data_IF_015356026786
#
_entry.id   IF_015356026786
#
_cell.length_a   1.000
_cell.length_b   1.000
_cell.length_c   1.000
_cell.angle_alpha   90.00
_cell.angle_beta   90.00
_cell.angle_gamma   90.00
#
_symmetry.space_group_name_H-M   'P 1'
#
loop_
_entity.id
_entity.type
_entity.pdbx_description
1 polymer ?
#
# COMPACT_ATOMS: atom_id res chain seq x y z
N UNK A 1 22.59 -21.78 -64.61
CA UNK A 1 23.48 -21.99 -64.30
C UNK A 1 24.31 -20.75 -63.67
N UNK A 2 24.49 -20.38 -62.62
CA UNK A 2 24.57 -19.07 -62.24
C UNK A 2 25.94 -18.33 -62.19
N UNK A 3 26.10 -17.01 -61.20
CA UNK A 3 27.29 -16.78 -61.56
C UNK A 3 27.78 -15.59 -62.43
N UNK A 4 28.11 -13.78 -62.51
CA UNK A 4 28.03 -13.70 -61.21
C UNK A 4 28.73 -11.58 -61.48
N UNK A 5 28.43 -10.90 -60.71
CA UNK A 5 29.30 -9.35 -61.10
C UNK A 5 28.44 -7.99 -60.61
N UNK A 6 28.68 -7.96 -59.60
CA UNK A 6 28.80 -6.35 -58.84
C UNK A 6 28.27 -5.18 -59.60
N UNK A 7 28.36 -4.18 -59.47
CA UNK A 7 28.75 -2.95 -58.37
C UNK A 7 27.34 -2.10 -57.95
N UNK A 8 27.47 -2.07 -56.56
CA UNK A 8 26.77 -0.38 -56.22
C UNK A 8 26.17 1.00 -56.97
N UNK A 9 25.29 1.24 -55.66
CA UNK A 9 25.33 2.66 -55.92
C UNK A 9 24.36 3.01 -54.29
N UNK A 10 25.21 3.48 -53.79
CA UNK A 10 24.03 3.90 -52.21
C UNK A 10 23.84 4.94 -52.48
N UNK A 11 22.52 5.93 -52.09
CA UNK A 11 21.87 7.09 -51.57
C UNK A 11 21.12 6.67 -50.70
N UNK A 12 21.00 7.38 -49.48
CA UNK A 12 20.67 7.79 -48.12
C UNK A 12 19.38 8.20 -48.64
N UNK A 13 17.93 7.73 -47.85
CA UNK A 13 17.02 8.42 -47.77
C UNK A 13 16.39 7.66 -45.93
N UNK A 14 16.50 8.73 -45.32
CA UNK A 14 16.09 9.28 -44.09
C UNK A 14 15.07 8.22 -43.41
N UNK A 15 15.13 7.66 -42.36
CA UNK A 15 14.10 6.81 -41.44
C UNK A 15 13.32 8.00 -41.37
N UNK A 16 11.58 7.89 -41.23
CA UNK A 16 10.71 7.99 -40.44
C UNK A 16 10.42 7.50 -39.13
N UNK A 17 9.98 7.76 -37.70
CA UNK A 17 10.09 7.67 -36.76
C UNK A 17 9.37 6.25 -36.17
N UNK A 18 9.52 5.74 -34.63
CA UNK A 18 8.73 5.72 -34.09
C UNK A 18 7.40 5.78 -33.85
N UNK A 19 6.53 4.55 -33.89
CA UNK A 19 5.35 5.12 -34.20
C UNK A 19 4.02 5.02 -34.82
N UNK A 20 3.47 3.54 -34.27
CA UNK A 20 2.80 3.03 -35.44
C UNK A 20 1.99 2.13 -34.35
N UNK A 21 0.57 2.93 -33.48
CA UNK A 21 -0.09 1.92 -32.84
C UNK A 21 -0.14 0.88 -33.96
N UNK A 22 -1.08 -1.06 -33.54
CA UNK A 22 -1.75 -1.47 -33.98
C UNK A 22 -2.91 -1.45 -33.78
N UNK A 23 -3.70 -0.70 -34.65
CA UNK A 23 -5.29 -0.87 -34.72
C UNK A 23 -5.26 -2.23 -35.46
N UNK A 24 -5.58 -2.94 -34.74
CA UNK A 24 -6.21 -4.35 -34.89
C UNK A 24 -6.77 -4.81 -34.05
N UNK A 25 -8.54 -5.26 -34.16
CA UNK A 25 -9.11 -6.05 -33.20
C UNK A 25 -8.56 -7.36 -32.89
N UNK A 26 -8.23 -7.48 -31.52
CA UNK A 26 -7.98 -8.79 -31.11
C UNK A 26 -8.97 -10.09 -32.04
N UNK A 27 -7.84 -11.34 -31.75
CA UNK A 27 -8.90 -12.33 -31.54
C UNK A 27 -9.55 -13.15 -30.21
N UNK A 28 -10.91 -13.83 -30.44
CA UNK A 28 -11.40 -14.30 -29.51
C UNK A 28 -10.15 -14.96 -27.86
N UNK A 29 -9.24 -15.00 -27.79
CA UNK A 29 -8.86 -15.95 -26.72
C UNK A 29 -7.95 -15.11 -25.98
N UNK A 30 -7.70 -13.75 -26.76
CA UNK A 30 -6.39 -12.89 -25.60
C UNK A 30 -7.66 -12.26 -24.54
N UNK A 31 -6.61 -12.05 -23.51
CA UNK A 31 -7.48 -12.28 -22.28
C UNK A 31 -6.44 -10.28 -21.93
N UNK A 32 -7.33 -8.86 -22.45
CA UNK A 32 -6.55 -7.58 -21.88
C UNK A 32 -7.26 -6.87 -20.51
N UNK A 33 -5.99 -6.43 -20.13
CA UNK A 33 -6.78 -5.43 -19.39
C UNK A 33 -6.15 -4.44 -19.68
N UNK A 34 -7.08 -3.00 -19.12
CA UNK A 34 -7.27 -1.87 -19.85
C UNK A 34 -7.31 -1.08 -18.34
N UNK A 35 -6.58 0.13 -18.83
CA UNK A 35 -6.18 1.29 -17.70
C UNK A 35 -7.35 2.33 -17.58
N UNK A 36 -8.56 1.74 -18.10
CA UNK A 36 -10.03 2.85 -18.32
C UNK A 36 -10.84 1.67 -17.81
N UNK A 37 -11.74 2.27 -17.42
CA UNK A 37 -13.55 0.87 -17.60
C UNK A 37 -13.78 1.33 -18.88
N UNK A 38 -14.44 0.72 -19.38
CA UNK A 38 -15.74 0.99 -20.36
C UNK A 38 -16.87 0.72 -20.07
N UNK A 39 -17.19 2.33 -20.59
CA UNK A 39 -18.54 2.74 -20.64
C UNK A 39 -19.55 1.68 -20.91
N UNK A 40 -21.28 2.25 -20.34
CA UNK A 40 -21.83 1.03 -20.92
C UNK A 40 -21.75 -0.77 -20.34
N UNK A 41 -20.42 -1.18 -20.06
CA UNK A 41 -20.12 -2.35 -19.74
C UNK A 41 -19.57 -2.51 -18.12
N UNK A 42 -20.09 -3.63 -17.53
CA UNK A 42 -19.18 -4.08 -16.52
C UNK A 42 -17.97 -4.44 -17.13
N UNK A 43 -17.21 -3.70 -15.67
CA UNK A 43 -15.91 -4.15 -15.56
C UNK A 43 -15.32 -4.60 -14.01
N UNK A 44 -14.26 -5.30 -14.03
CA UNK A 44 -13.88 -5.91 -12.89
C UNK A 44 -12.70 -4.81 -12.88
N UNK A 45 -12.53 -4.45 -11.83
CA UNK A 45 -10.94 -3.98 -11.20
C UNK A 45 -10.24 -4.75 -10.42
N UNK A 46 -8.94 -4.73 -11.22
CA UNK A 46 -7.93 -5.23 -10.00
C UNK A 46 -6.55 -5.13 -10.19
N UNK A 47 -6.18 -5.72 -9.16
CA UNK A 47 -4.39 -5.43 -8.68
C UNK A 47 -3.67 -5.99 -9.21
N UNK A 48 -3.75 -6.59 -10.47
CA UNK A 48 -2.65 -7.94 -10.65
C UNK A 48 -1.34 -7.61 -10.27
N UNK A 49 -0.56 -7.93 -8.96
CA UNK A 49 0.42 -8.11 -9.09
C UNK A 49 1.26 -9.81 -9.53
N UNK A 50 -0.09 -10.77 -9.51
CA UNK A 50 0.64 -12.18 -9.88
C UNK A 50 0.56 -12.53 -11.51
N UNK A 51 -0.16 -11.74 -12.16
CA UNK A 51 -0.84 -12.14 -13.75
C UNK A 51 0.27 -11.49 -14.47
N UNK A 52 0.74 -10.26 -14.99
CA UNK A 52 1.93 -10.05 -15.53
C UNK A 52 3.16 -10.09 -14.64
N UNK A 53 4.35 -10.07 -16.18
CA UNK A 53 5.72 -9.58 -15.77
C UNK A 53 6.04 -8.44 -15.73
N UNK A 54 6.79 -8.16 -14.99
CA UNK A 54 7.10 -6.41 -14.23
C UNK A 54 7.52 -6.11 -15.81
N UNK A 55 6.65 -5.13 -16.55
CA UNK A 55 7.19 -4.37 -17.48
C UNK A 55 8.28 -3.04 -16.70
N UNK A 56 7.72 -2.82 -15.42
CA UNK A 56 8.05 -1.76 -14.42
C UNK A 56 6.72 -0.68 -14.42
N UNK A 57 5.59 -1.11 -14.54
CA UNK A 57 4.65 -0.44 -14.49
C UNK A 57 3.23 -0.98 -13.73
N UNK A 58 2.98 0.00 -12.51
CA UNK A 58 2.64 0.56 -11.36
C UNK A 58 1.20 -0.57 -10.98
N UNK A 59 0.91 -0.26 -9.75
CA UNK A 59 -0.54 -0.76 -8.85
C UNK A 59 -1.37 0.04 -8.10
N UNK A 60 -2.04 0.28 -8.28
CA UNK A 60 -3.60 1.27 -6.99
C UNK A 60 -4.74 0.37 -7.15
N UNK A 61 -5.24 0.56 -6.29
CA UNK A 61 -7.24 0.49 -6.07
C UNK A 61 -7.24 1.54 -6.09
N UNK A 62 -8.26 2.29 -6.64
CA UNK A 62 -8.95 3.69 -6.30
C UNK A 62 -9.40 4.00 -5.30
N UNK A 63 -8.88 4.56 -4.23
CA UNK A 63 -9.61 4.97 -2.94
C UNK A 63 -9.09 6.33 -3.06
N UNK A 64 -10.38 6.78 -2.27
CA UNK A 64 -10.58 8.67 -2.36
C UNK A 64 -9.83 9.25 -3.32
N UNK A 65 -11.04 10.06 -4.55
CA UNK A 65 -10.91 11.39 -5.44
C UNK A 65 -9.87 12.45 -3.89
N UNK A 66 -9.90 12.63 -3.21
CA UNK A 66 -9.33 13.88 -2.62
C UNK A 66 -8.23 13.19 -2.53
N UNK A 67 -7.64 12.38 -2.84
CA UNK A 67 -6.05 12.18 -2.85
C UNK A 67 -5.18 12.51 -4.41
N UNK A 68 -6.13 12.38 -4.93
CA UNK A 68 -5.45 13.13 -6.44
C UNK A 68 -4.98 14.15 -6.43
N UNK A 69 -5.24 15.61 -5.53
CA UNK A 69 -4.80 17.01 -5.31
C UNK A 69 -3.30 16.87 -4.88
N UNK A 70 -2.78 16.57 -4.13
CA UNK A 70 -2.07 16.15 -2.81
C UNK A 70 -0.70 15.39 -3.47
N UNK A 71 -0.59 15.03 -4.25
CA UNK A 71 0.71 13.93 -5.15
C UNK A 71 0.90 14.61 -6.30
N UNK A 72 0.35 15.39 -7.25
CA UNK A 72 0.46 16.18 -8.33
C UNK A 72 1.66 17.25 -7.69
N UNK A 73 0.75 17.93 -6.69
CA UNK A 73 1.74 19.32 -6.14
C UNK A 73 3.16 19.22 -5.70
N UNK A 74 3.13 17.45 -4.69
CA UNK A 74 4.19 17.44 -4.15
C UNK A 74 5.38 16.83 -4.86
N UNK A 75 5.09 16.03 -6.06
CA UNK A 75 5.73 15.49 -7.28
C UNK A 75 6.42 15.84 -8.66
N UNK A 76 5.47 16.74 -8.60
CA UNK A 76 5.38 17.54 -10.10
C UNK A 76 5.26 16.14 -10.89
N UNK A 77 4.46 15.26 -10.97
CA UNK A 77 3.98 14.32 -11.93
C UNK A 77 2.48 14.18 -11.59
N UNK A 78 1.43 14.14 -12.42
CA UNK A 78 0.00 13.39 -12.85
C UNK A 78 0.10 11.84 -11.81
N UNK A 79 -1.38 11.82 -11.44
CA UNK A 79 -1.36 10.51 -11.29
C UNK A 79 -2.00 9.46 -12.29
N UNK A 80 -1.18 9.83 -13.53
CA UNK A 80 -0.50 8.87 -14.74
C UNK A 80 0.07 7.51 -13.99
N UNK A 81 0.07 7.32 -13.19
CA UNK A 81 0.97 5.87 -12.80
C UNK A 81 0.14 5.23 -11.46
N UNK A 82 -0.93 5.38 -11.23
CA UNK A 82 -2.18 4.48 -10.58
C UNK A 82 -3.03 3.40 -11.25
N UNK A 83 -2.47 2.42 -11.84
CA UNK A 83 -2.79 1.34 -12.39
C UNK A 83 -3.55 0.22 -11.45
N UNK A 84 -4.62 0.51 -11.55
CA UNK A 84 -5.72 -0.44 -11.65
C UNK A 84 -6.07 -0.81 -12.97
N UNK A 85 -6.14 -2.08 -13.11
CA UNK A 85 -6.46 -2.38 -14.39
C UNK A 85 -8.11 -3.04 -14.16
N UNK A 86 -8.49 -2.67 -15.65
CA UNK A 86 -9.90 -3.30 -15.71
C UNK A 86 -10.21 -4.20 -16.77
N UNK A 87 -10.46 -5.08 -16.21
CA UNK A 87 -11.16 -6.30 -16.74
C UNK A 87 -12.48 -6.64 -17.46
N UNK A 88 -13.12 -6.45 -18.69
CA UNK A 88 -13.99 -6.79 -19.27
C UNK A 88 -14.72 -7.92 -19.75
N UNK A 89 -15.08 -8.60 -18.23
CA UNK A 89 -15.89 -9.81 -19.12
C UNK A 89 -16.63 -9.97 -20.45
N UNK A 90 -16.61 -11.12 -21.04
CA UNK A 90 -17.13 -11.25 -22.17
C UNK A 90 -18.76 -11.12 -22.60
N UNK A 91 -19.15 -10.77 -23.90
CA UNK A 91 -20.23 -10.30 -23.89
C UNK A 91 -21.26 -11.05 -23.21
N UNK A 92 -21.37 -12.57 -23.44
CA UNK A 92 -21.83 -13.60 -22.92
C UNK A 92 -22.11 -13.92 -21.29
N UNK A 93 -21.76 -12.80 -20.36
CA UNK A 93 -21.98 -12.36 -19.21
C UNK A 93 -22.38 -11.30 -18.57
N UNK A 94 -22.13 -10.32 -20.00
CA UNK A 94 -21.79 -8.78 -19.71
C UNK A 94 -23.47 -8.70 -19.04
N UNK A 95 -24.84 -9.15 -19.86
CA UNK A 95 -26.08 -8.62 -19.55
C UNK A 95 -26.62 -8.96 -18.32
N UNK A 96 -25.90 -10.03 -18.05
CA UNK A 96 -26.47 -11.02 -16.05
C UNK A 96 -25.98 -9.60 -15.19
N UNK A 97 -24.30 -9.18 -15.56
CA UNK A 97 -23.58 -9.16 -14.65
C UNK A 97 -23.85 -7.33 -14.53
N UNK A 98 -24.51 -6.68 -15.60
CA UNK A 98 -25.36 -5.42 -15.64
C UNK A 98 -26.73 -5.69 -14.76
N UNK A 99 -27.53 -6.57 -14.98
CA UNK A 99 -28.65 -6.66 -14.25
C UNK A 99 -28.22 -6.68 -12.72
N UNK A 100 -27.57 -7.51 -12.46
CA UNK A 100 -26.82 -7.57 -10.74
C UNK A 100 -26.47 -6.30 -10.37
N UNK A 101 -26.06 -6.00 -10.98
CA UNK A 101 -25.19 -4.52 -10.60
C UNK A 101 -26.12 -3.08 -10.93
N UNK A 102 -27.18 -3.16 -11.79
CA UNK A 102 -28.02 -2.33 -11.48
C UNK A 102 -28.96 -2.42 -10.73
N UNK A 103 -29.18 -4.00 -9.98
CA UNK A 103 -29.89 -3.91 -8.84
C UNK A 103 -29.11 -3.12 -7.32
N UNK A 104 -27.81 -2.88 -7.56
CA UNK A 104 -27.19 -2.51 -5.96
C UNK A 104 -27.87 -0.95 -5.87
N UNK A 105 -27.98 -0.52 -4.46
CA UNK A 105 -28.73 0.83 -4.02
C UNK A 105 -27.48 1.39 -3.23
N UNK A 106 -27.25 2.63 -4.42
CA UNK A 106 -25.95 3.63 -4.04
C UNK A 106 -26.68 4.43 -3.02
N UNK A 107 -27.32 4.20 -2.68
CA UNK A 107 -28.53 5.54 -2.01
C UNK A 107 -29.34 4.81 -0.96
N UNK A 108 -28.36 3.40 -0.53
CA UNK A 108 -28.74 2.65 0.95
C UNK A 108 -28.32 3.25 1.87
N UNK A 109 -27.04 3.85 1.70
CA UNK A 109 -26.18 4.29 3.10
C UNK A 109 -25.61 3.31 3.86
N UNK A 110 -24.93 3.54 4.80
CA UNK A 110 -24.51 2.51 6.03
C UNK A 110 -24.99 2.57 7.39
N UNK A 111 -25.00 2.07 8.01
CA UNK A 111 -25.92 2.01 9.08
C UNK A 111 -24.76 1.90 10.21
N UNK A 112 -25.06 2.83 11.29
CA UNK A 112 -23.78 2.36 12.54
C UNK A 112 -23.47 1.38 12.90
N UNK A 113 -23.95 0.12 12.60
CA UNK A 113 -23.56 -1.83 13.07
C UNK A 113 -22.61 -1.59 11.89
N UNK A 114 -22.65 -1.33 10.69
CA UNK A 114 -22.12 -1.56 9.79
C UNK A 114 -20.95 -1.42 9.44
N UNK A 115 -21.20 -0.03 9.88
CA UNK A 115 -19.63 1.16 9.87
C UNK A 115 -18.42 0.63 10.78
N UNK A 116 -18.74 0.14 11.73
CA UNK A 116 -18.22 -0.95 12.67
C UNK A 116 -17.52 -2.23 12.16
N UNK A 117 -18.37 -2.83 10.72
CA UNK A 117 -18.19 -4.25 10.64
C UNK A 117 -16.70 -4.02 9.45
N UNK A 118 -15.98 -3.68 9.89
CA UNK A 118 -14.77 -3.89 9.20
C UNK A 118 -14.52 -5.48 8.39
N UNK A 119 -15.55 -5.70 6.83
CA UNK A 119 -14.73 -7.26 6.22
C UNK A 119 -13.37 -6.56 6.03
N UNK A 120 -12.95 -7.95 5.58
CA UNK A 120 -11.67 -8.03 4.72
C UNK A 120 -11.96 -8.08 3.24
N UNK A 121 -11.15 -6.66 2.54
CA UNK A 121 -11.68 -6.65 1.13
C UNK A 121 -11.05 -8.11 0.48
N UNK A 122 -11.52 -8.26 -0.83
CA UNK A 122 -10.71 -9.24 -1.32
C UNK A 122 -9.89 -8.87 -2.65
N UNK A 123 -9.64 -7.98 -2.79
CA UNK A 123 -8.40 -6.91 -3.67
C UNK A 123 -9.14 -6.68 -5.55
N UNK A 124 -10.37 -6.90 -4.96
CA UNK A 124 -10.86 -6.33 -6.85
C UNK A 124 -12.08 -5.56 -6.53
N UNK A 125 -12.58 -4.85 -7.50
CA UNK A 125 -14.01 -3.84 -7.23
C UNK A 125 -14.51 -3.70 -8.98
N UNK A 126 -15.55 -3.67 -8.26
CA UNK A 126 -17.02 -3.89 -9.90
C UNK A 126 -17.06 -2.55 -10.17
N UNK A 127 -16.69 -2.21 -11.44
CA UNK A 127 -17.07 -0.85 -11.67
C UNK A 127 -18.41 -0.75 -12.99
N UNK A 128 -19.32 -0.06 -13.01
CA UNK A 128 -20.50 0.30 -13.78
C UNK A 128 -21.08 1.34 -13.69
N UNK A 129 -21.01 2.11 -14.80
CA UNK A 129 -22.45 3.15 -15.22
C UNK A 129 -21.51 4.31 -13.95
N UNK A 130 -20.25 4.49 -13.98
CA UNK A 130 -19.50 5.68 -12.72
C UNK A 130 -19.57 5.27 -11.46
N UNK A 131 -19.77 3.77 -11.15
CA UNK A 131 -19.85 3.13 -9.54
C UNK A 131 -18.59 2.74 -9.84
N UNK A 132 -18.08 2.56 -8.31
CA UNK A 132 -17.01 1.57 -7.97
C UNK A 132 -17.18 0.68 -6.50
N UNK A 133 -17.68 -0.52 -7.00
CA UNK A 133 -18.07 -1.26 -5.71
C UNK A 133 -16.70 -2.07 -5.21
N UNK A 134 -16.26 -2.15 -4.06
CA UNK A 134 -15.22 -2.75 -3.20
C UNK A 134 -16.14 -4.05 -2.57
N UNK A 135 -15.02 -5.28 -2.93
CA UNK A 135 -15.78 -6.30 -2.56
C UNK A 135 -14.90 -7.14 -1.43
N UNK A 136 -15.62 -7.61 -0.89
CA UNK A 136 -15.27 -8.12 0.64
C UNK A 136 -15.35 -9.81 0.58
N UNK A 137 -15.17 -10.66 1.55
CA UNK A 137 -14.75 -11.54 1.78
C UNK A 137 -16.07 -12.28 1.96
N UNK A 138 -16.97 -11.63 2.69
CA UNK A 138 -18.44 -12.31 2.86
C UNK A 138 -19.54 -12.08 2.07
N UNK A 139 -19.18 -11.50 0.98
CA UNK A 139 -20.01 -11.19 -0.33
C UNK A 139 -21.29 -9.88 -0.07
N UNK A 140 -20.54 -9.31 0.98
CA UNK A 140 -20.90 -7.58 0.81
C UNK A 140 -19.94 -6.88 -0.34
N UNK A 141 -20.40 -6.04 -0.96
CA UNK A 141 -20.03 -4.48 -1.44
C UNK A 141 -20.12 -3.30 -0.81
N UNK A 142 -19.20 -2.65 -0.65
CA UNK A 142 -18.67 -1.13 -0.28
C UNK A 142 -18.80 0.16 -1.57
N UNK A 143 -19.26 0.77 -1.73
CA UNK A 143 -19.45 1.75 -2.48
C UNK A 143 -18.79 3.11 -1.91
N UNK A 144 -17.97 4.07 -2.34
CA UNK A 144 -17.89 5.34 -1.75
C UNK A 144 -17.51 5.99 -2.93
N UNK A 145 -18.33 7.47 -3.17
CA UNK A 145 -17.90 8.11 -3.97
C UNK A 145 -18.24 10.05 -3.26
N UNK A 146 -17.10 10.46 -3.62
CA UNK A 146 -16.85 12.23 -3.24
C UNK A 146 -17.25 12.97 -4.38
N UNK A 147 -17.91 14.09 -4.36
CA UNK A 147 -18.52 14.91 -5.83
C UNK A 147 -17.35 15.77 -5.19
N UNK A 148 -16.61 16.18 -5.84
CA UNK A 148 -15.13 17.48 -5.32
C UNK A 148 -15.44 18.67 -5.46
N UNK A 149 -16.84 18.83 -6.43
CA UNK A 149 -17.18 20.27 -5.98
C UNK A 149 -17.74 20.51 -5.23
N UNK A 150 -18.90 19.09 -4.63
CA UNK A 150 -19.95 19.85 -3.83
C UNK A 150 -19.70 19.50 -2.11
N UNK A 151 -18.49 18.60 -2.42
CA UNK A 151 -18.22 17.78 -1.48
C UNK A 151 -19.31 17.00 -0.29
N UNK A 152 -20.47 16.57 -1.51
CA UNK A 152 -21.09 15.71 -1.06
C UNK A 152 -20.18 13.81 -1.29
N UNK A 153 -20.31 13.71 -0.27
CA UNK A 153 -19.94 11.58 0.05
C UNK A 153 -21.30 10.90 0.15
N UNK A 154 -21.15 9.81 -1.27
CA UNK A 154 -21.90 9.24 -1.38
C UNK A 154 -21.37 7.71 -0.51
N UNK A 155 -22.18 7.30 0.54
CA UNK A 155 -21.53 5.76 0.93
C UNK A 155 -22.46 4.92 0.67
N UNK A 156 -22.75 3.83 0.46
CA UNK A 156 -23.50 2.19 0.06
C UNK A 156 -22.57 0.77 0.89
N UNK A 157 -23.45 0.23 1.83
CA UNK A 157 -23.36 -1.04 1.88
C UNK A 157 -24.14 -2.42 1.61
N UNK A 158 -23.86 -2.48 0.41
CA UNK A 158 -25.16 -3.77 -0.26
C UNK A 158 -24.45 -5.27 0.15
N UNK A 159 -25.45 -6.41 0.03
CA UNK A 159 -25.12 -7.62 -0.04
C UNK A 159 -25.54 -8.31 -1.14
N UNK A 160 -24.66 -8.65 -2.05
CA UNK A 160 -25.06 -9.89 -3.54
C UNK A 160 -23.63 -10.74 -3.50
N UNK A 161 -23.96 -11.35 -2.51
CA UNK A 161 -23.20 -13.24 -2.58
C UNK A 161 -23.08 -13.79 -4.05
N UNK A 162 -24.04 -13.70 -4.47
CA UNK A 162 -23.86 -13.88 -6.00
C UNK A 162 -23.57 -13.63 -7.14
N UNK A 163 -23.72 -12.24 -6.96
CA UNK A 163 -22.80 -11.36 -7.70
C UNK A 163 -21.29 -11.48 -7.75
N UNK A 164 -21.10 -11.17 -6.45
CA UNK A 164 -19.18 -11.41 -5.66
C UNK A 164 -18.80 -13.11 -6.33
N UNK A 165 -19.57 -14.02 -5.76
CA UNK A 165 -19.56 -15.50 -6.77
C UNK A 165 -18.94 -15.36 -7.79
N UNK A 166 -19.78 -14.86 -8.81
CA UNK A 166 -19.94 -15.00 -10.37
C UNK A 166 -18.69 -14.10 -10.77
N UNK A 167 -18.55 -12.63 -10.16
CA UNK A 167 -16.90 -12.18 -10.63
C UNK A 167 -15.76 -12.88 -9.62
N UNK A 168 -15.61 -13.61 -8.91
CA UNK A 168 -14.88 -14.24 -8.57
C UNK A 168 -14.24 -15.41 -9.42
N UNK A 169 -15.19 -15.87 -9.73
CA UNK A 169 -15.36 -16.99 -10.53
C UNK A 169 -14.56 -16.88 -12.07
N UNK A 170 -15.44 -15.85 -12.47
CA UNK A 170 -15.06 -15.24 -14.02
C UNK A 170 -12.93 -14.77 -14.08
N UNK A 171 -12.76 -13.98 -12.86
CA UNK A 171 -11.61 -13.99 -12.55
C UNK A 171 -11.06 -15.24 -12.21
N UNK A 172 -11.06 -16.06 -11.61
CA UNK A 172 -10.02 -17.20 -11.46
C UNK A 172 -10.31 -18.17 -12.74
N UNK A 173 -11.47 -18.39 -13.82
CA UNK A 173 -11.32 -19.13 -14.89
C UNK A 173 -10.27 -18.12 -16.13
N UNK A 174 -10.57 -16.80 -15.89
CA UNK A 174 -9.55 -15.66 -17.00
C UNK A 174 -8.21 -15.76 -16.79
N UNK A 175 -8.60 -14.99 -15.66
CA UNK A 175 -6.93 -14.52 -15.10
C UNK A 175 -6.14 -15.35 -14.30
N UNK A 176 -6.54 -16.60 -13.65
CA UNK A 176 -6.29 -16.90 -12.45
C UNK A 176 -6.43 -16.07 -10.84
N UNK A 177 -6.89 -15.63 -11.22
CA UNK A 177 -6.68 -14.20 -10.20
C UNK A 177 -7.93 -14.50 -8.37
N UNK A 178 -7.00 -14.84 -7.78
CA UNK A 178 -7.68 -15.37 -6.82
C UNK A 178 -7.09 -14.75 -5.33
N UNK A 179 -8.33 -14.56 -3.87
CA UNK A 179 -6.95 -13.94 -3.05
C UNK A 179 -6.10 -15.27 -2.37
N UNK A 180 -4.96 -14.63 -1.93
CA UNK A 180 -3.65 -15.36 -1.36
C UNK A 180 -4.17 -15.19 -0.48
N UNK A 181 -3.92 -16.10 0.94
CA UNK A 181 -3.75 -16.29 2.39
C UNK A 181 -1.89 -16.21 2.45
N UNK A 182 -1.30 -14.88 2.66
CA UNK A 182 -0.17 -15.64 2.90
C UNK A 182 0.83 -16.22 4.13
N UNK A 183 -0.56 -16.13 4.66
CA UNK A 183 0.11 -17.59 6.35
C UNK A 183 -0.15 -19.13 5.38
N UNK A 184 -0.68 -19.07 4.85
CA UNK A 184 -0.69 -20.66 3.51
C UNK A 184 0.61 -20.67 2.75
N UNK A 185 1.69 -19.51 2.24
CA UNK A 185 2.77 -19.77 1.60
C UNK A 185 3.76 -20.62 2.32
N UNK A 186 4.02 -21.43 2.62
CA UNK A 186 4.91 -22.43 2.84
C UNK A 186 5.79 -23.58 1.37
N UNK A 187 7.13 -23.78 2.19
CA UNK A 187 7.73 -24.59 1.31
C UNK A 187 8.69 -23.95 0.05
N UNK A 188 8.91 -22.65 0.24
CA UNK A 188 10.23 -21.71 -0.71
C UNK A 188 11.34 -22.63 -0.78
N UNK A 189 11.40 -22.73 -2.18
CA UNK A 189 12.54 -23.04 -2.94
C UNK A 189 13.80 -22.21 -3.45
N UNK A 190 13.11 -20.73 -3.69
CA UNK A 190 14.10 -19.43 -4.17
C UNK A 190 13.01 -18.38 -4.21
N UNK A 191 13.75 -17.41 -3.45
CA UNK A 191 13.20 -15.82 -3.81
C UNK A 191 14.00 -14.45 -4.43
N UNK A 192 13.07 -14.09 -5.34
CA UNK A 192 13.67 -13.09 -6.77
C UNK A 192 13.33 -12.05 -6.07
N UNK A 193 14.46 -11.05 -6.04
CA UNK A 193 13.72 -9.58 -5.47
C UNK A 193 14.18 -8.78 -6.99
N UNK A 194 13.25 -7.69 -7.38
CA UNK A 194 13.52 -6.87 -8.87
C UNK A 194 13.48 -5.39 -7.92
N UNK A 195 14.43 -4.76 -8.49
CA UNK A 195 14.40 -3.15 -7.75
C UNK A 195 14.52 -2.74 -8.79
N UNK A 196 13.89 -1.39 -8.69
CA UNK A 196 13.86 -0.31 -10.03
C UNK A 196 13.74 0.94 -8.88
N UNK A 197 14.81 2.06 -9.22
CA UNK A 197 15.05 3.29 -8.63
C UNK A 197 14.20 3.99 -9.48
N UNK A 198 13.24 4.98 -8.57
CA UNK A 198 12.69 5.68 -9.90
C UNK A 198 13.23 7.11 -8.78
N UNK A 199 13.79 8.38 -9.45
CA UNK A 199 13.82 9.48 -8.74
C UNK A 199 14.31 10.44 -10.08
N UNK A 200 13.47 11.81 -9.89
CA UNK A 200 13.04 13.10 -10.78
C UNK A 200 12.46 12.28 -12.48
N UNK A 201 11.33 11.32 -12.28
CA UNK A 201 10.77 10.67 -13.51
C UNK A 201 11.88 10.19 -14.69
N UNK A 202 12.99 9.29 -13.67
CA UNK A 202 14.33 8.74 -14.65
C UNK A 202 14.35 7.21 -13.70
N UNK A 203 14.11 6.47 -14.90
CA UNK A 203 14.11 4.81 -14.33
C UNK A 203 15.64 4.90 -14.23
N UNK A 204 16.06 3.73 -13.21
CA UNK A 204 17.82 3.45 -13.25
C UNK A 204 17.42 1.97 -14.02
N UNK A 205 18.75 1.33 -13.91
CA UNK A 205 19.06 -0.12 -14.66
C UNK A 205 18.10 -0.88 -13.28
N UNK A 206 17.21 -2.37 -13.55
CA UNK A 206 16.43 -2.36 -12.47
C UNK A 206 17.57 -3.86 -12.07
N UNK A 207 17.53 -3.73 -10.77
CA UNK A 207 18.45 -4.37 -9.53
C UNK A 207 18.24 -5.65 -10.08
N UNK A 208 18.31 -6.77 -9.64
CA UNK A 208 18.01 -8.50 -9.63
C UNK A 208 18.95 -9.22 -8.71
N UNK A 209 18.29 -10.07 -7.97
CA UNK A 209 19.14 -11.28 -6.74
C UNK A 209 18.24 -12.04 -6.68
N UNK A 210 18.43 -13.41 -7.22
CA UNK A 210 17.88 -14.73 -6.66
C UNK A 210 18.60 -15.07 -5.03
N UNK A 211 17.87 -15.44 -4.13
CA UNK A 211 18.35 -16.33 -2.95
C UNK A 211 17.86 -17.53 -3.14
N UNK A 212 18.58 -18.91 -2.83
CA UNK A 212 18.31 -19.95 -2.55
C UNK A 212 18.96 -20.63 -1.26
N UNK A 213 19.11 -20.04 -0.53
CA UNK A 213 19.99 -20.07 0.53
C UNK A 213 18.72 -20.99 1.82
N UNK A 214 18.91 -21.88 2.33
CA UNK A 214 17.84 -22.22 3.34
C UNK A 214 16.96 -21.64 4.17
N UNK A 215 18.67 -21.74 4.68
CA UNK A 215 18.46 -20.28 6.04
C UNK A 215 17.68 -19.22 5.99
N UNK A 216 18.29 -18.62 4.35
CA UNK A 216 17.72 -17.47 4.14
C UNK A 216 16.21 -17.39 3.92
N UNK A 217 15.79 -18.19 3.15
CA UNK A 217 14.21 -18.93 2.16
C UNK A 217 13.55 -19.15 4.26
N UNK A 218 13.94 -19.67 4.79
CA UNK A 218 13.06 -19.82 6.22
C UNK A 218 12.74 -18.80 6.86
N UNK A 219 13.48 -17.46 6.72
CA UNK A 219 13.16 -16.19 7.17
C UNK A 219 12.22 -15.23 6.43
N UNK A 220 12.36 -15.12 4.96
CA UNK A 220 11.77 -14.73 4.26
C UNK A 220 9.70 -15.73 4.23
N UNK A 221 10.04 -16.96 4.62
CA UNK A 221 9.15 -17.11 4.79
C UNK A 221 8.31 -17.16 5.71
N UNK A 222 8.99 -16.89 7.17
CA UNK A 222 8.16 -16.45 8.52
C UNK A 222 7.67 -15.18 7.92
N UNK A 223 8.60 -14.15 7.73
CA UNK A 223 8.05 -12.75 7.41
C UNK A 223 6.77 -13.05 6.47
N UNK A 224 6.66 -13.73 5.72
CA UNK A 224 5.18 -13.43 4.85
C UNK A 224 4.46 -14.66 5.57
N UNK A 225 4.50 -15.12 6.07
CA UNK A 225 3.47 -15.99 7.21
C UNK A 225 3.15 -15.48 8.25
N UNK A 226 3.61 -14.66 8.76
CA UNK A 226 3.39 -13.92 9.92
C UNK A 226 2.56 -12.42 9.55
N UNK A 227 2.45 -12.27 8.12
CA UNK A 227 1.71 -11.05 7.60
C UNK A 227 0.53 -10.73 8.26
N UNK A 228 0.03 -9.91 8.94
CA UNK A 228 -1.21 -9.24 8.64
C UNK A 228 -1.80 -8.50 8.00
N UNK A 229 -3.14 -8.80 8.07
CA UNK A 229 -3.84 -7.99 6.65
C UNK A 229 -4.17 -6.60 7.06
N UNK A 230 -3.53 -5.50 6.66
CA UNK A 230 -4.05 -4.37 6.25
C UNK A 230 -5.44 -3.62 6.42
N UNK A 231 -6.12 -2.92 7.32
CA UNK A 231 -7.26 -2.42 6.25
C UNK A 231 -7.50 -0.71 5.76
N UNK A 232 -7.87 -0.59 4.71
CA UNK A 232 -8.19 0.31 4.27
C UNK A 232 -6.73 0.69 3.01
N UNK A 233 -5.29 -0.13 3.58
CA UNK A 233 -4.05 -0.14 2.40
C UNK A 233 -3.31 1.19 3.51
N UNK A 234 -2.21 1.32 2.41
CA UNK A 234 -0.96 1.98 2.77
C UNK A 234 -0.55 3.15 1.59
N UNK A 235 -0.47 4.52 2.29
CA UNK A 235 0.19 5.21 1.34
C UNK A 235 1.88 5.02 1.00
N UNK A 236 1.72 3.96 1.39
CA UNK A 236 3.63 3.34 1.09
C UNK A 236 3.68 3.17 -0.88
N UNK A 237 4.92 3.75 -1.09
CA UNK A 237 5.21 3.21 -2.66
C UNK A 237 5.53 1.68 -2.93
N UNK A 238 4.91 1.29 -3.66
CA UNK A 238 4.83 -0.05 -4.27
C UNK A 238 5.13 -0.87 -5.62
N UNK A 239 5.98 0.58 -5.96
CA UNK A 239 6.04 -0.05 -7.74
C UNK A 239 7.79 0.17 -7.83
N UNK A 240 8.87 0.20 -6.66
CA UNK A 240 10.11 0.04 -7.01
C UNK A 240 10.73 -1.71 -7.04
N UNK A 241 9.66 -2.52 -6.22
CA UNK A 241 10.33 -3.80 -5.75
C UNK A 241 9.38 -4.71 -5.72
N UNK A 242 9.65 -5.97 -6.52
CA UNK A 242 9.09 -7.07 -6.68
C UNK A 242 9.55 -8.03 -6.27
N UNK A 243 9.48 -8.93 -5.02
CA UNK A 243 9.30 -10.05 -5.19
C UNK A 243 8.86 -11.31 -5.81
N UNK A 244 9.77 -12.62 -6.05
CA UNK A 244 8.93 -13.38 -6.83
C UNK A 244 9.60 -14.98 -5.61
N UNK A 245 8.50 -15.40 -5.07
CA UNK A 245 8.87 -16.30 -4.54
C UNK A 245 8.23 -17.85 -5.42
N UNK A 246 9.30 -19.02 -5.51
CA UNK A 246 8.88 -20.54 -5.77
C UNK A 246 8.82 -21.20 -4.72
N UNK A 247 7.55 -21.63 -5.06
CA UNK A 247 7.10 -22.77 -4.12
C UNK A 247 8.03 -24.14 -4.56
N UNK A 248 7.75 -25.34 -3.92
CA UNK A 248 8.12 -26.43 -4.56
C UNK A 248 7.38 -27.17 -4.87
N UNK A 249 6.20 -26.90 -5.00
CA UNK A 249 5.48 -26.87 -5.92
C UNK A 249 5.14 -26.67 -7.52
N UNK A 250 6.35 -26.06 -7.67
CA UNK A 250 7.15 -25.31 -8.71
C UNK A 250 6.19 -23.98 -8.99
N UNK A 251 5.16 -23.65 -7.93
CA UNK A 251 4.06 -22.55 -8.45
C UNK A 251 4.89 -20.74 -7.83
N UNK A 252 4.76 -19.51 -8.27
CA UNK A 252 5.74 -18.31 -8.53
C UNK A 252 4.24 -17.61 -7.90
N UNK A 253 4.49 -17.04 -6.78
CA UNK A 253 3.77 -16.02 -5.80
C UNK A 253 4.67 -14.70 -5.84
N UNK A 254 3.79 -13.91 -6.57
CA UNK A 254 4.65 -12.27 -7.05
C UNK A 254 3.55 -11.18 -5.47
N UNK A 255 4.91 -10.34 -5.08
CA UNK A 255 4.39 -9.70 -4.16
C UNK A 255 5.31 -8.08 -4.32
N UNK A 256 4.44 -7.15 -4.81
CA UNK A 256 5.06 -5.79 -4.78
C UNK A 256 5.51 -5.46 -3.01
N UNK A 257 6.82 -4.66 -2.83
CA UNK A 257 7.17 -4.45 -1.83
C UNK A 257 6.96 -2.81 -1.63
N UNK A 258 6.52 -2.52 -0.87
CA UNK A 258 6.77 -1.25 -0.06
C UNK A 258 8.60 -0.39 -0.15
N UNK A 259 9.12 0.28 -0.79
CA UNK A 259 10.44 0.63 -0.88
C UNK A 259 10.74 1.40 0.16
N UNK A 260 10.30 1.68 0.81
CA UNK A 260 10.46 2.42 1.96
C UNK A 260 10.76 1.64 3.67
N UNK A 261 10.46 2.71 4.42
CA UNK A 261 10.60 2.06 5.60
C UNK A 261 9.21 1.19 5.99
N UNK A 262 8.23 1.39 5.35
CA UNK A 262 7.06 0.54 5.50
C UNK A 262 7.74 -1.16 5.49
N UNK A 263 7.17 -1.78 6.74
CA UNK A 263 6.92 -3.29 6.08
C UNK A 263 5.69 -3.82 5.88
N UNK A 264 5.52 -3.66 4.74
CA UNK A 264 4.20 -3.99 3.81
C UNK A 264 4.64 -4.63 2.79
N UNK A 265 3.43 -5.70 1.98
CA UNK A 265 3.69 -5.77 0.90
C UNK A 265 2.53 -5.54 0.09
N UNK A 266 2.05 -5.94 -0.96
CA UNK A 266 1.05 -5.77 -1.72
C UNK A 266 0.47 -7.59 -2.41
N UNK A 267 -0.33 -8.20 -2.61
CA UNK A 267 -0.58 -9.30 -3.16
C UNK A 267 -1.84 -9.59 -3.71
N UNK A 268 -2.14 -9.26 -5.01
CA UNK A 268 -3.72 -9.42 -5.71
C UNK A 268 -4.22 -8.19 -4.74
N UNK A 269 -3.89 -7.21 -5.32
CA UNK A 269 -4.99 -6.19 -4.26
C UNK A 269 -5.27 -5.95 -2.46
N UNK A 270 -4.07 -6.63 -2.41
CA UNK A 270 -4.42 -7.01 -0.66
C UNK A 270 -3.14 -6.63 -0.26
N UNK A 271 -3.10 -5.67 1.15
CA UNK A 271 -2.41 -5.22 1.52
C UNK A 271 -1.52 -6.15 2.94
N UNK A 272 -0.55 -6.41 3.16
CA UNK A 272 -0.30 -7.65 4.64
C UNK A 272 1.29 -6.27 5.08
N UNK A 273 0.81 -6.32 6.29
CA UNK A 273 2.13 -5.60 7.43
C UNK A 273 3.16 -7.01 7.62
N UNK A 274 4.05 -6.86 7.36
CA UNK A 274 4.96 -8.45 7.95
C UNK A 274 5.60 -8.53 9.07
N UNK A 275 5.50 -7.26 10.03
CA UNK A 275 6.39 -6.63 10.53
C UNK A 275 5.75 -5.59 11.57
N UNK A 276 4.48 -5.89 12.26
CA UNK A 276 3.91 -5.18 12.81
C UNK A 276 4.44 -4.90 14.27
N UNK A 277 5.49 -4.30 14.28
CA UNK A 277 6.24 -4.31 15.88
C UNK A 277 7.78 -4.62 15.75
N UNK A 278 8.03 -4.22 14.81
CA UNK A 278 10.05 -4.57 14.17
C UNK A 278 10.38 -3.30 12.67
N UNK A 279 11.37 -2.88 12.73
CA UNK A 279 12.06 -2.19 11.60
C UNK A 279 11.55 -1.99 10.53
N UNK A 280 10.93 -1.57 9.73
CA UNK A 280 10.56 -1.37 8.42
C UNK A 280 11.91 -2.57 7.48
N UNK A 281 11.70 -2.68 6.08
CA UNK A 281 12.59 -3.06 4.89
C UNK A 281 13.23 -4.13 5.53
N UNK A 282 12.73 -5.11 6.55
CA UNK A 282 13.99 -6.81 6.83
C UNK A 282 13.72 -7.42 5.80
N UNK A 283 12.88 -7.47 4.66
CA UNK A 283 12.76 -8.20 3.44
C UNK A 283 13.90 -8.02 2.87
N UNK A 284 14.25 -6.56 2.24
CA UNK A 284 15.46 -5.94 1.82
C UNK A 284 17.06 -6.75 2.29
N UNK A 285 17.14 -6.77 3.49
CA UNK A 285 17.95 -6.93 4.33
C UNK A 285 18.18 -8.52 3.59
N UNK A 286 17.47 -9.58 3.13
CA UNK A 286 17.91 -11.03 2.97
C UNK A 286 18.61 -10.68 1.31
N UNK A 287 18.70 -9.46 0.31
CA UNK A 287 19.05 -9.39 -0.60
C UNK A 287 20.61 -8.76 -0.45
N UNK A 288 20.92 -9.12 -0.45
CA UNK A 288 22.51 -8.23 -0.13
C UNK A 288 23.57 -7.43 -1.72
N UNK A 289 22.19 -7.95 -3.07
CA UNK A 289 22.65 -7.05 -4.08
C UNK A 289 22.08 -6.16 -4.74
N UNK A 290 20.67 -5.96 -3.85
CA UNK A 290 19.81 -4.89 -3.90
C UNK A 290 19.97 -3.59 -2.92
N UNK A 291 20.39 -2.70 -3.59
CA UNK A 291 20.99 -1.12 -2.71
C UNK A 291 19.81 -0.75 -2.74
N UNK A 292 18.89 -0.20 -2.02
CA UNK A 292 17.58 0.70 -1.79
C UNK A 292 18.05 1.90 -1.04
N UNK A 293 17.91 3.20 -1.96
CA UNK A 293 18.52 4.48 -0.99
C UNK A 293 17.26 4.51 0.21
N UNK A 294 18.42 4.70 1.38
CA UNK A 294 17.74 5.39 2.74
C UNK A 294 16.99 3.95 3.84
N UNK A 295 17.58 2.50 2.61
CA UNK A 295 17.85 1.09 3.63
C UNK A 295 19.09 0.89 4.12
N UNK A 296 20.04 1.24 3.26
CA UNK A 296 21.14 0.95 3.31
C UNK A 296 22.08 1.73 4.59
N UNK A 297 21.88 2.14 5.98
CA UNK A 297 22.49 2.73 6.51
C UNK A 297 21.76 2.22 8.34
N UNK A 298 21.61 1.16 8.27
CA UNK A 298 22.04 0.57 9.62
C UNK A 298 23.00 -0.68 9.73
N UNK A 299 23.86 -0.21 9.52
CA UNK A 299 25.70 -0.95 9.33
C UNK A 299 25.62 -1.29 11.11
N UNK A 300 25.72 -1.89 11.64
CA UNK A 300 26.13 -2.50 13.18
C UNK A 300 26.98 -1.21 13.26
N UNK A 301 26.34 -0.63 14.87
CA UNK A 301 26.74 0.60 16.09
C UNK A 301 26.40 -0.79 17.27
N UNK A 302 27.84 -1.85 17.53
CA UNK A 302 27.64 -2.34 18.74
C UNK A 302 27.49 -1.02 19.77
N UNK A 303 26.66 -1.10 20.16
CA UNK A 303 26.17 -0.40 21.29
C UNK A 303 26.08 -1.42 22.84
N UNK A 304 26.57 -1.40 23.27
CA UNK A 304 26.68 -2.36 24.79
C UNK A 304 25.82 -1.47 25.76
N UNK A 305 24.54 -1.47 26.25
CA UNK A 305 24.48 -1.20 27.14
C UNK A 305 23.61 -2.14 27.85
N UNK A 306 23.89 -2.67 29.08
CA UNK A 306 24.08 -1.76 29.99
C UNK A 306 22.61 -1.68 30.76
N UNK A 307 21.91 -2.27 31.10
CA UNK A 307 21.01 -2.24 31.93
C UNK A 307 20.92 -0.97 32.85
N UNK A 308 20.26 -0.29 32.62
CA UNK A 308 19.15 1.08 33.75
C UNK A 308 18.09 1.06 33.65
N UNK A 309 17.45 1.31 34.23
CA UNK A 309 15.90 1.24 33.99
C UNK A 309 15.80 2.59 34.06
N UNK A 310 14.94 2.70 32.63
CA UNK A 310 14.36 4.00 32.79
C UNK A 310 13.56 4.38 33.36
N UNK A 311 13.51 5.87 33.63
CA UNK A 311 12.66 6.67 34.41
C UNK A 311 11.13 6.83 33.93
N UNK A 312 10.65 6.12 32.48
CA UNK A 312 9.48 6.05 32.09
C UNK A 312 9.00 5.10 31.22
N UNK A 313 7.66 4.45 31.87
CA UNK A 313 7.23 3.50 31.63
C UNK A 313 6.80 3.33 29.66
N UNK A 314 7.59 2.44 29.83
CA UNK A 314 7.08 2.48 27.79
C UNK A 314 5.70 2.00 27.67
N UNK A 315 5.09 1.72 26.78
CA UNK A 315 3.48 1.67 26.92
C UNK A 315 2.74 3.46 26.00
N UNK A 316 1.32 2.76 25.41
CA UNK A 316 0.49 3.56 24.76
C UNK A 316 0.38 4.71 26.11
N UNK A 317 0.67 6.24 25.62
CA UNK A 317 0.16 7.14 25.97
C UNK A 317 -1.09 8.26 25.64
N UNK A 318 -2.64 8.41 25.60
CA UNK A 318 -3.07 8.92 24.94
C UNK A 318 -3.85 10.51 25.76
N UNK A 319 -4.66 11.45 24.61
CA UNK A 319 -4.78 12.32 25.68
C UNK A 319 -5.95 12.29 26.51
N UNK A 320 -5.78 13.03 27.51
CA UNK A 320 -7.10 13.43 28.28
C UNK A 320 -7.87 14.34 28.07
N UNK A 321 -9.17 14.46 26.74
CA UNK A 321 -9.50 15.46 26.74
C UNK A 321 -11.02 14.88 27.37
N UNK A 322 -11.50 16.04 27.81
CA UNK A 322 -13.04 15.73 27.68
C UNK A 322 -14.09 16.30 26.55
N UNK A 323 -14.70 15.54 26.17
CA UNK A 323 -15.86 16.22 25.26
C UNK A 323 -15.44 16.68 23.68
N UNK A 324 -13.78 15.69 23.18
CA UNK A 324 -13.68 15.42 21.81
C UNK A 324 -14.86 14.94 21.27
N UNK A 325 -15.07 15.42 19.72
CA UNK A 325 -16.02 15.01 18.43
C UNK A 325 -15.14 13.68 17.09
N UNK A 326 -13.77 13.89 17.49
CA UNK A 326 -12.70 13.11 16.44
C UNK A 326 -12.70 11.76 16.59
N UNK A 327 -12.62 10.92 15.92
CA UNK A 327 -12.57 9.53 15.86
C UNK A 327 -11.18 8.89 16.43
N UNK A 328 -10.53 9.45 16.58
CA UNK A 328 -8.86 9.06 17.38
C UNK A 328 -8.44 10.08 17.95
N UNK A 329 -8.31 9.60 19.16
CA UNK A 329 -7.53 10.79 20.11
C UNK A 329 -5.79 10.86 19.21
N UNK A 330 -5.30 11.57 19.61
CA UNK A 330 -3.95 11.74 19.68
C UNK A 330 -2.92 10.49 20.95
N UNK A 331 -2.31 10.05 20.35
CA UNK A 331 -1.35 9.06 20.78
C UNK A 331 0.50 9.00 20.90
N UNK A 332 0.95 8.57 21.73
CA UNK A 332 2.52 8.46 21.83
C UNK A 332 2.07 6.50 22.41
N UNK A 333 3.30 5.96 21.80
CA UNK A 333 3.59 4.62 22.17
C UNK A 333 5.36 4.70 22.05
N UNK A 334 5.47 4.79 23.69
CA UNK A 334 7.26 4.18 23.45
C UNK A 334 6.97 2.86 24.13
N UNK A 335 8.40 2.03 22.99
CA UNK A 335 8.83 0.47 23.54
C UNK A 335 9.92 0.76 23.97
N UNK A 336 9.69 -0.70 24.57
CA UNK A 336 10.99 -1.18 25.56
C UNK A 336 12.26 -1.05 24.65
N UNK A 337 12.34 -1.26 23.43
CA UNK A 337 13.66 -0.99 22.89
C UNK A 337 14.06 0.16 22.55
N UNK A 338 13.49 1.38 22.80
CA UNK A 338 13.79 2.47 22.07
C UNK A 338 12.95 3.25 21.09
N UNK A 339 12.08 2.73 20.48
CA UNK A 339 11.45 3.05 19.43
C UNK A 339 10.20 3.56 19.74
N UNK A 340 9.70 4.58 19.36
CA UNK A 340 8.14 5.55 19.37
C UNK A 340 7.71 5.64 18.09
N UNK A 341 6.41 5.94 18.49
CA UNK A 341 5.33 6.35 17.45
C UNK A 341 4.67 7.72 17.95
N UNK A 342 4.20 8.81 17.56
CA UNK A 342 3.43 9.50 17.95
C UNK A 342 2.84 10.12 16.55
N UNK A 343 1.12 9.61 17.02
CA UNK A 343 -0.05 10.06 16.18
C UNK A 343 -0.69 11.29 16.95
N UNK A 344 -0.76 12.44 16.02
CA UNK A 344 -0.87 13.87 15.92
C UNK A 344 -2.81 13.97 15.60
N UNK A 345 -2.91 13.70 14.53
CA UNK A 345 -3.94 14.22 13.87
C UNK A 345 -4.40 12.85 12.91
N UNK A 346 -6.03 12.81 12.60
CA UNK A 346 -7.13 12.17 11.95
C UNK A 346 -6.81 12.53 10.53
N UNK A 347 -6.67 13.69 10.27
CA UNK A 347 -6.94 14.06 8.92
C UNK A 347 -5.56 14.28 8.13
N UNK A 348 -4.45 14.53 8.87
CA UNK A 348 -3.09 13.84 8.79
C UNK A 348 -2.97 12.56 8.78
N UNK A 349 -2.87 12.21 7.61
CA UNK A 349 -1.83 10.57 7.20
C UNK A 349 -0.32 10.63 8.07
N UNK A 350 0.03 11.27 8.87
CA UNK A 350 1.59 11.32 9.10
C UNK A 350 1.32 10.52 10.85
N UNK A 351 2.01 9.48 10.72
CA UNK A 351 2.51 9.25 12.10
C UNK A 351 4.01 9.22 11.97
N UNK A 352 4.41 9.86 13.21
CA UNK A 352 5.51 10.30 13.26
C UNK A 352 6.47 8.59 13.74
N UNK A 353 7.53 8.37 13.15
CA UNK A 353 7.90 7.09 14.17
C UNK A 353 9.41 7.53 14.06
N UNK A 354 9.85 7.33 14.71
CA UNK A 354 11.61 7.53 15.43
C UNK A 354 11.89 6.82 16.83
N UNK A 355 13.01 7.10 17.29
CA UNK A 355 13.58 6.87 19.07
C UNK A 355 13.56 7.66 19.73
N UNK A 356 13.39 7.18 20.96
CA UNK A 356 13.41 8.35 22.17
C UNK A 356 14.54 8.01 22.93
N UNK A 357 14.42 8.97 23.48
CA UNK A 357 15.52 9.00 24.67
C UNK A 357 15.14 9.79 25.65
N UNK A 358 15.27 9.46 27.26
CA UNK A 358 15.12 10.46 28.25
C UNK A 358 16.11 10.77 28.61
N UNK A 359 16.23 11.92 28.64
CA UNK A 359 17.37 12.93 28.97
C UNK A 359 16.81 12.93 30.58
N UNK A 360 18.25 14.02 31.17
CA UNK A 360 18.27 14.69 32.49
C UNK A 360 16.38 15.57 32.67
N UNK A 361 16.27 15.82 33.98
CA UNK A 361 15.08 16.39 34.24
C UNK A 361 13.83 15.61 33.48
N UNK A 362 13.80 14.27 33.61
CA UNK A 362 12.45 13.81 32.90
C UNK A 362 12.11 14.13 31.72
N UNK A 363 13.34 14.41 30.70
CA UNK A 363 12.68 15.13 29.31
C UNK A 363 12.58 14.01 28.54
N UNK A 364 11.37 13.94 27.95
CA UNK A 364 11.45 12.59 26.67
C UNK A 364 11.63 13.39 25.54
N UNK A 365 12.67 13.02 24.58
CA UNK A 365 12.61 13.19 23.50
C UNK A 365 12.09 12.01 22.22
N UNK A 366 11.35 12.68 21.21
CA UNK A 366 11.48 11.24 20.12
C UNK A 366 11.99 12.39 18.95
N UNK A 367 12.87 11.80 17.85
CA UNK A 367 13.34 11.74 16.86
C UNK A 367 13.40 11.26 15.89
N UNK A 368 13.63 11.90 14.71
CA UNK A 368 13.76 10.88 13.49
C UNK A 368 14.43 12.16 12.48
N UNK A 369 14.63 11.48 11.47
CA UNK A 369 15.63 12.49 10.63
C UNK A 369 15.94 14.02 10.28
N UNK A 370 13.94 14.21 10.12
CA UNK A 370 13.49 15.02 9.73
C UNK A 370 12.59 16.11 11.59
N UNK A 371 12.31 15.26 12.26
CA UNK A 371 11.62 15.98 13.12
C UNK A 371 11.84 15.46 14.78
N UNK A 372 11.98 16.31 15.67
CA UNK A 372 12.25 16.67 17.10
C UNK A 372 10.66 16.68 17.85
N UNK A 373 10.53 15.96 18.36
CA UNK A 373 9.13 15.98 19.71
C UNK A 373 9.44 16.42 21.23
N UNK A 374 9.12 16.87 21.57
CA UNK A 374 9.99 16.79 23.16
C UNK A 374 8.27 17.17 24.42
N UNK A 375 8.51 16.12 25.42
CA UNK A 375 7.48 15.65 26.48
C UNK A 375 8.10 15.99 27.82
N UNK A 376 7.71 16.43 28.62
CA UNK A 376 7.87 16.05 30.25
C UNK A 376 7.58 15.30 30.64
N UNK A 377 7.82 14.39 31.06
CA UNK A 377 7.52 12.77 32.36
C UNK A 377 7.23 13.42 33.30
N UNK A 378 5.94 13.43 34.03
CA UNK A 378 5.43 13.76 35.27
C UNK A 378 4.60 12.64 35.82
N UNK A 379 4.75 12.79 37.45
CA UNK A 379 3.38 11.82 37.25
C UNK A 379 2.77 10.82 37.04
N UNK A 380 3.56 10.09 35.88
CA UNK A 380 3.17 8.97 34.93
C UNK A 380 2.45 9.44 33.64
N UNK A 381 2.65 10.58 33.06
CA UNK A 381 1.94 11.45 32.06
C UNK A 381 3.17 11.77 31.76
N UNK A 382 3.01 12.03 30.19
CA UNK A 382 4.19 12.87 28.88
C UNK A 382 2.66 14.23 28.88
N UNK A 383 3.82 15.49 29.07
CA UNK A 383 3.31 16.69 28.80
C UNK A 383 3.90 17.47 27.39
N UNK A 384 3.40 17.44 26.56
CA UNK A 384 3.51 18.09 25.39
C UNK A 384 4.19 19.23 25.57
N UNK A 385 5.36 19.77 25.05
CA UNK A 385 6.34 21.05 24.87
C UNK A 385 6.36 21.73 23.73
N UNK A 386 5.44 22.34 23.38
CA UNK A 386 5.42 22.56 21.33
C UNK A 386 6.95 23.62 21.04
N UNK A 387 6.80 24.68 22.61
CA UNK A 387 8.45 25.49 22.34
C UNK A 387 9.64 24.60 21.82
N UNK A 388 9.78 23.42 22.28
CA UNK A 388 10.64 22.65 22.15
C UNK A 388 10.75 21.73 21.20
N UNK A 389 9.54 21.67 20.76
CA UNK A 389 9.02 19.76 19.36
C UNK A 389 9.29 21.22 18.43
N UNK A 390 9.17 20.40 17.06
CA UNK A 390 8.98 20.50 15.90
C UNK A 390 7.74 21.18 15.49
N UNK A 391 7.63 21.81 14.95
CA UNK A 391 6.09 22.51 14.29
C UNK A 391 4.89 21.46 13.70
N UNK A 392 4.17 21.39 14.45
CA UNK A 392 2.77 20.38 13.72
C UNK A 392 1.56 20.90 13.24
N UNK A 393 2.46 20.44 11.91
CA UNK A 393 1.45 21.46 10.51
C UNK A 393 0.24 20.49 10.32
N UNK A 394 -0.83 21.03 10.26
CA UNK A 394 -2.41 19.94 10.00
C UNK A 394 -2.84 20.54 9.03
N UNK A 395 -3.45 19.91 7.79
CA UNK A 395 -3.85 19.94 6.68
C UNK A 395 -4.57 21.51 6.53
N UNK A 396 -5.42 21.98 6.97
CA UNK A 396 -6.31 22.70 7.36
C UNK A 396 -5.80 24.48 8.34
N UNK A 397 -4.68 23.72 7.97
CA UNK A 397 -4.05 25.57 8.95
C UNK A 397 -4.73 25.79 9.75
N UNK A 398 -5.49 25.81 10.50
CA UNK A 398 -6.99 25.77 11.25
C UNK A 398 -6.75 24.96 12.66
N UNK A 399 -6.70 23.81 12.62
CA UNK A 399 -6.62 22.90 14.15
C UNK A 399 -5.12 22.27 14.61
N UNK A 400 -4.13 22.88 15.08
CA UNK A 400 -3.42 21.73 16.51
C UNK A 400 -4.28 20.88 16.61
N UNK A 401 -3.92 19.95 16.42
CA UNK A 401 -4.42 18.79 17.45
C UNK A 401 -4.00 18.61 18.78
N UNK A 402 -2.64 18.79 18.68
CA UNK A 402 -1.97 18.59 19.90
C UNK A 402 -1.20 19.99 20.39
N UNK A 403 -1.61 20.50 21.32
CA UNK A 403 -1.43 22.05 22.08
C UNK A 403 0.11 21.94 23.35
N UNK A 404 0.36 22.67 23.15
CA UNK A 404 1.65 23.08 24.40
C UNK A 404 0.60 22.66 25.52
N UNK A 405 2.07 22.02 26.33
CA UNK A 405 1.24 21.57 27.60
C UNK A 405 0.19 20.56 27.88
N UNK A 406 0.14 19.69 26.52
CA UNK A 406 -1.00 18.72 26.12
C UNK A 406 -0.45 17.56 27.33
N UNK A 407 -1.32 17.09 27.66
CA UNK A 407 -1.37 15.74 28.85
C UNK A 407 -1.72 14.31 28.05
N UNK A 408 -0.98 13.46 27.97
CA UNK A 408 -1.07 12.44 27.55
C UNK A 408 -0.86 11.25 28.62
N UNK A 409 -1.76 10.32 28.89
CA UNK A 409 -1.99 9.61 30.45
C UNK A 409 -1.63 7.89 29.68
N UNK A 410 -0.58 7.56 30.36
CA UNK A 410 -0.63 5.80 29.76
C UNK A 410 -2.11 4.99 30.26
N UNK A 411 -2.03 4.44 28.78
CA UNK A 411 -3.53 3.49 28.80
C UNK A 411 -3.02 2.31 29.43
N UNK A 412 -3.66 2.00 30.73
CA UNK A 412 -4.15 0.42 31.13
C UNK A 412 -4.55 -0.56 29.84
N UNK A 413 -3.47 -1.40 29.88
CA UNK A 413 -3.93 -2.60 28.34
C UNK A 413 -5.27 -2.89 28.87
N UNK A 414 -6.05 -3.37 27.99
CA UNK A 414 -7.47 -4.06 28.07
C UNK A 414 -7.57 -5.41 29.00
#
# INVERSE_FOLDING_TARGET
>A
KAADGSVADEAEETKPPVGAEPSGMPGDDEVYLLDEPVEGKVCIAVNPVNIHPPTGRYFHIPHREGWRSNWEEATGYGPENAYTYYYVPDDGVQEELQQMMAGLDKTKGISEEDSQKGGRMIGYSLCYEGNTWDVYEDGSLYCYQSDDDTLEVTEALEENKALCDKAAGILKEKLGYEPVDPNRIRDITSATMVYTERRGGKEAAPQRQTVTDPAVLRQIEKLIRQARYLHGGSGCSFYEAVLTVTLSSGEEIRMALASDSCAVFLINGMYYDYQPKGEGGQMFRYFDRILVPGLDDEGDTEKTSGGSEMPVTPGRYVVKRRGHTGVIDPYVVLDEDGTCSFFYSVLDSYAFYGTYKVEEENTVTLTDDVYSYVFTYSGGELIFDADRSSEIRTFDGGIVSVADGEVFSLQDEP
#
